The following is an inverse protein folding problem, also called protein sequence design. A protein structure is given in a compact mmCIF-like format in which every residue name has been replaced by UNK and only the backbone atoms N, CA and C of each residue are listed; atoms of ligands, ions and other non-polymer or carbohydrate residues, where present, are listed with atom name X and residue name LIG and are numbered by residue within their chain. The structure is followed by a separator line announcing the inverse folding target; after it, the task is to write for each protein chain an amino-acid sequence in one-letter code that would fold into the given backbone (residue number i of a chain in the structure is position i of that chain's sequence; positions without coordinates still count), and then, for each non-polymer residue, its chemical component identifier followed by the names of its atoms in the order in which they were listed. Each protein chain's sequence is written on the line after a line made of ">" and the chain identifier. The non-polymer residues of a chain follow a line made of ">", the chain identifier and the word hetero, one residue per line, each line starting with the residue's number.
data_IF_488515431807
#
_entry.id   IF_488515431807
#
_cell.length_a   1.000
_cell.length_b   1.000
_cell.length_c   1.000
_cell.angle_alpha   90.00
_cell.angle_beta   90.00
_cell.angle_gamma   90.00
#
_symmetry.space_group_name_H-M   'P 1'
#
loop_
_entity.id
_entity.type
_entity.pdbx_description
1 polymer ?
#
# COMPACT_ATOMS: atom_id res chain seq x y z
N UNK A 1 12.56 9.09 13.43
CA UNK A 1 10.55 9.31 12.98
C UNK A 1 10.96 11.19 11.92
N UNK A 2 10.14 10.89 11.07
CA UNK A 2 10.11 11.77 10.38
C UNK A 2 8.98 13.26 10.66
N UNK A 3 9.36 14.50 10.71
CA UNK A 3 8.27 15.34 11.35
C UNK A 3 6.97 14.90 10.37
N UNK A 4 7.20 14.80 9.31
CA UNK A 4 5.55 14.24 8.67
C UNK A 4 5.11 13.32 9.51
N UNK A 5 5.91 12.19 9.86
CA UNK A 5 4.68 11.06 10.52
C UNK A 5 4.09 11.28 11.47
N UNK A 6 5.04 12.41 12.45
CA UNK A 6 4.32 13.00 13.40
C UNK A 6 3.49 13.58 13.34
N UNK A 7 3.06 14.26 12.33
CA UNK A 7 2.04 15.44 12.48
C UNK A 7 0.85 14.59 11.31
N UNK A 8 1.27 13.23 10.75
CA UNK A 8 0.17 12.71 10.08
C UNK A 8 -0.54 12.08 11.43
N UNK A 9 0.31 11.26 12.17
CA UNK A 9 -0.30 10.42 13.15
C UNK A 9 -0.82 10.83 14.25
N UNK A 10 -0.43 12.50 14.32
CA UNK A 10 -1.56 13.68 15.44
C UNK A 10 -2.48 13.69 14.35
N UNK A 11 -3.13 13.75 13.50
CA UNK A 11 -4.12 14.08 12.36
C UNK A 11 -3.79 15.70 12.22
N UNK A 12 -2.68 15.79 11.82
CA UNK A 12 -2.60 17.88 11.52
C UNK A 12 -2.17 18.28 10.29
N UNK A 13 -2.52 17.40 9.71
CA UNK A 13 -2.27 17.36 7.79
C UNK A 13 -3.86 17.69 7.50
N UNK A 14 -3.51 18.92 6.56
CA UNK A 14 -5.16 19.11 5.71
C UNK A 14 -4.90 17.91 4.54
N UNK A 15 -3.64 17.71 3.99
CA UNK A 15 -3.47 17.15 2.89
C UNK A 15 -2.32 16.95 2.92
N UNK A 16 -2.21 15.04 2.53
CA UNK A 16 -0.49 14.33 2.85
C UNK A 16 -0.66 14.19 1.43
N UNK A 17 0.86 14.39 0.88
CA UNK A 17 1.09 13.53 -0.57
C UNK A 17 2.20 12.78 0.05
N UNK A 18 2.07 11.65 -0.72
CA UNK A 18 2.45 10.34 -0.46
C UNK A 18 2.76 9.64 -1.87
N UNK A 19 3.18 8.23 -1.81
CA UNK A 19 3.53 7.56 -3.04
C UNK A 19 2.57 6.62 -2.56
N UNK A 20 1.47 5.78 -3.59
CA UNK A 20 1.14 4.27 -3.81
C UNK A 20 1.42 3.44 -4.11
N UNK A 21 2.13 2.23 -3.38
CA UNK A 21 3.45 1.23 -3.32
C UNK A 21 2.54 0.10 -3.08
N UNK A 22 1.15 0.18 -2.72
CA UNK A 22 0.33 -1.17 -2.28
C UNK A 22 -1.12 -1.28 -3.10
N UNK A 23 -1.36 -0.95 -3.81
CA UNK A 23 -2.39 -1.19 -5.04
C UNK A 23 -2.55 -2.49 -5.69
N UNK A 24 -1.52 -3.40 -5.71
CA UNK A 24 -1.24 -4.74 -5.72
C UNK A 24 -2.02 -5.86 -4.85
N UNK A 25 -1.70 -5.04 -3.44
CA UNK A 25 -1.93 -6.04 -2.25
C UNK A 25 -2.56 -5.93 -1.57
N UNK A 26 -4.19 -5.33 -1.46
CA UNK A 26 -5.35 -5.09 -1.09
C UNK A 26 -5.43 -5.99 0.44
N UNK A 27 -5.60 -7.27 0.10
CA UNK A 27 -5.23 -8.18 1.27
C UNK A 27 -3.94 -8.53 2.04
N UNK A 28 -2.98 -8.11 2.27
CA UNK A 28 -1.67 -8.22 2.07
C UNK A 28 -0.75 -6.67 3.10
N UNK A 29 -1.26 -5.52 2.05
CA UNK A 29 -0.75 -4.02 2.33
C UNK A 29 -1.73 -3.02 1.90
N UNK A 30 -2.89 -2.93 2.74
CA UNK A 30 -3.53 -1.98 2.23
C UNK A 30 -3.88 -0.64 3.22
N UNK A 31 -2.40 -0.08 3.94
CA UNK A 31 -2.29 0.97 4.75
C UNK A 31 -2.37 2.43 3.97
N UNK A 32 -2.03 2.30 2.88
CA UNK A 32 -2.66 3.59 2.07
C UNK A 32 -3.94 3.99 0.98
N UNK A 33 -4.97 2.50 1.23
CA UNK A 33 -6.31 2.70 0.56
C UNK A 33 -7.27 2.59 1.98
N UNK A 34 -6.97 1.69 3.01
CA UNK A 34 -8.55 1.32 4.12
C UNK A 34 -7.71 1.68 5.18
N UNK A 35 -8.52 2.27 5.98
CA UNK A 35 -7.80 2.99 7.47
C UNK A 35 -7.70 1.29 8.57
N UNK A 36 -7.22 0.80 8.01
CA UNK A 36 -6.54 -0.08 9.05
C UNK A 36 -5.84 -0.21 10.01
N UNK A 37 -4.92 1.16 9.83
CA UNK A 37 -3.77 1.95 10.63
C UNK A 37 -3.75 3.36 10.90
N UNK A 38 -3.07 4.02 11.32
CA UNK A 38 -2.67 5.39 11.33
C UNK A 38 -1.83 6.06 9.97
N UNK A 39 -1.41 4.66 9.13
CA UNK A 39 -0.45 4.87 8.07
C UNK A 39 -1.62 5.30 7.23
N UNK A 40 -2.98 5.29 6.93
CA UNK A 40 -3.84 5.69 5.95
C UNK A 40 -4.29 7.25 5.94
N UNK A 41 -2.99 7.58 5.21
CA UNK A 41 -3.26 9.25 4.57
C UNK A 41 -4.74 9.85 4.95
N UNK A 42 -5.48 9.48 4.07
CA UNK A 42 -6.90 10.50 3.97
C UNK A 42 -7.07 10.59 5.63
N UNK A 43 -6.93 9.95 6.07
CA UNK A 43 -8.32 9.55 8.04
C UNK A 43 -7.42 8.69 8.93
N UNK A 44 -6.03 9.34 9.18
CA UNK A 44 -5.35 8.44 10.10
C UNK A 44 -5.68 8.43 11.39
N UNK A 45 -6.75 9.43 11.64
CA UNK A 45 -7.64 9.01 13.39
C UNK A 45 -9.16 7.91 12.83
N UNK A 46 -9.43 7.78 11.36
CA UNK A 46 -9.96 6.40 11.21
C UNK A 46 -9.14 5.04 11.68
N UNK A 47 -7.81 5.48 11.18
CA UNK A 47 -6.73 3.76 11.17
C UNK A 47 -6.59 3.58 12.93
N UNK A 48 -6.56 4.66 13.47
CA UNK A 48 -6.56 4.73 15.24
C UNK A 48 -7.39 3.82 15.64
N UNK A 49 -8.91 4.13 14.90
CA UNK A 49 -9.85 4.16 15.91
C UNK A 49 -9.72 2.03 15.30
N UNK A 50 -9.33 1.98 14.28
CA UNK A 50 -9.72 0.03 13.68
C UNK A 50 -8.43 -0.40 14.30
N UNK A 51 -7.19 0.50 14.45
CA UNK A 51 -6.19 -0.45 15.63
C UNK A 51 -6.46 -0.65 16.89
N UNK A 52 -7.39 0.86 17.59
CA UNK A 52 -7.47 0.14 19.16
C UNK A 52 -9.03 -0.40 19.29
N UNK A 53 -9.54 -0.89 18.28
CA UNK A 53 -10.58 -1.61 18.69
C UNK A 53 -11.89 -0.20 19.31
N UNK A 54 -11.70 1.13 18.61
CA UNK A 54 -12.76 2.35 18.70
C UNK A 54 -12.13 3.03 20.25
N UNK A 55 -10.69 2.49 21.24
CA UNK A 55 -10.71 2.86 21.86
C UNK A 55 -10.15 4.90 22.23
N UNK A 56 -9.72 4.69 20.66
CA UNK A 56 -9.21 5.80 20.18
C UNK A 56 -9.67 6.12 19.20
N UNK A 57 -9.01 7.64 18.31
CA UNK A 57 -9.33 7.87 17.20
C UNK A 57 -10.96 8.29 17.05
N UNK A 58 -11.36 8.43 16.06
CA UNK A 58 -12.91 8.64 14.64
C UNK A 58 -13.04 7.46 14.85
N UNK A 59 -14.39 7.28 14.48
CA UNK A 59 -15.16 6.10 14.43
C UNK A 59 -15.44 6.62 12.84
N UNK A 60 -14.88 5.51 12.28
CA UNK A 60 -15.12 5.64 10.23
C UNK A 60 -16.51 5.66 9.86
N UNK A 61 -16.82 6.75 9.22
CA UNK A 61 -18.09 6.23 8.45
C UNK A 61 -18.66 5.20 8.11
N UNK A 62 -20.23 4.62 7.85
CA UNK A 62 -20.21 3.82 6.92
C UNK A 62 -19.65 2.96 6.06
N UNK A 63 -19.32 3.51 5.04
CA UNK A 63 -18.73 3.71 3.94
C UNK A 63 -17.27 3.06 3.72
N UNK A 64 -16.29 3.54 4.81
CA UNK A 64 -15.33 2.56 5.20
C UNK A 64 -15.35 1.72 5.82
N UNK A 65 -16.35 1.43 6.72
CA UNK A 65 -16.99 -0.24 7.32
C UNK A 65 -17.06 -1.44 6.02
N UNK A 66 -18.12 -0.83 5.48
CA UNK A 66 -18.43 -1.61 4.15
C UNK A 66 -17.14 -2.36 3.61
N UNK A 67 -15.88 -0.73 3.24
CA UNK A 67 -14.96 -1.51 2.83
C UNK A 67 -13.77 -2.58 3.57
N UNK A 68 -14.01 -2.11 4.79
CA UNK A 68 -12.99 -2.96 5.90
C UNK A 68 -13.62 -4.46 5.99
N UNK A 69 -14.97 -4.55 5.68
CA UNK A 69 -16.00 -6.12 5.69
C UNK A 69 -15.72 -6.90 4.73
N UNK A 70 -15.32 -5.99 3.48
CA UNK A 70 -14.82 -7.08 2.29
C UNK A 70 -13.65 -7.11 2.35
N UNK A 71 -13.21 -6.08 2.72
CA UNK A 71 -10.79 -6.72 2.94
C UNK A 71 -11.23 -7.67 4.06
N UNK A 72 -11.92 -7.88 5.09
CA UNK A 72 -12.09 -8.95 6.20
C UNK A 72 -12.28 -10.43 5.14
N UNK A 73 -13.69 -10.04 4.39
CA UNK A 73 -14.39 -11.14 3.62
C UNK A 73 -12.65 -11.99 2.74
N UNK A 74 -12.31 -11.10 2.09
CA UNK A 74 -11.66 -11.52 0.95
C UNK A 74 -10.92 -12.95 1.09
N UNK A 75 -9.57 -12.65 2.54
CA UNK A 75 -9.08 -14.10 2.59
C UNK A 75 -9.59 -15.17 2.92
N UNK A 76 -10.62 -15.06 3.32
CA UNK A 76 -11.92 -16.42 4.22
C UNK A 76 -12.51 -17.19 2.78
N UNK A 77 -12.16 -16.60 1.67
CA UNK A 77 -12.99 -17.49 0.42
C UNK A 77 -11.87 -17.79 -0.79
N UNK A 78 -12.32 -18.52 -1.80
CA UNK A 78 -11.48 -19.02 -2.63
C UNK A 78 -10.81 -17.85 -3.65
N UNK A 79 -10.30 -18.17 -4.89
CA UNK A 79 -9.68 -17.32 -5.45
C UNK A 79 -10.25 -16.34 -6.68
N UNK A 80 -11.21 -16.86 -6.98
CA UNK A 80 -12.14 -16.50 -8.01
C UNK A 80 -13.17 -15.34 -7.45
N UNK A 81 -13.77 -15.98 -6.02
CA UNK A 81 -14.40 -14.58 -5.51
C UNK A 81 -13.77 -13.54 -4.78
N UNK A 82 -12.48 -14.02 -4.04
CA UNK A 82 -11.68 -12.88 -3.27
C UNK A 82 -11.03 -11.76 -5.01
N UNK A 83 -10.98 -12.27 -5.93
CA UNK A 83 -10.76 -11.32 -7.28
C UNK A 83 -11.78 -10.41 -7.32
N UNK A 84 -12.90 -10.96 -6.94
CA UNK A 84 -14.26 -10.45 -7.23
C UNK A 84 -14.44 -9.46 -6.30
N UNK A 85 -14.22 -9.88 -4.82
CA UNK A 85 -14.15 -8.62 -3.47
C UNK A 85 -12.90 -7.53 -3.64
N UNK A 86 -11.42 -8.05 -4.47
CA UNK A 86 -10.84 -6.76 -4.48
C UNK A 86 -11.22 -6.02 -5.92
N UNK A 87 -12.07 -6.56 -7.01
CA UNK A 87 -12.20 -5.16 -7.64
C UNK A 87 -13.38 -4.66 -7.23
N UNK A 88 -14.69 -4.92 -6.35
CA UNK A 88 -15.11 -4.17 -5.73
C UNK A 88 -14.81 -3.03 -4.30
N UNK A 89 -13.88 -3.50 -4.00
CA UNK A 89 -13.26 -2.73 -3.37
C UNK A 89 -12.54 -1.04 -3.95
N UNK A 90 -11.62 -1.18 -4.91
CA UNK A 90 -11.23 -0.97 -5.91
C UNK A 90 -12.46 0.27 -6.79
N UNK A 91 -13.31 -0.61 -6.88
CA UNK A 91 -14.51 0.37 -7.50
C UNK A 91 -14.75 1.42 -6.96
N UNK A 92 -15.24 0.74 -5.59
CA UNK A 92 -15.98 1.78 -4.43
C UNK A 92 -14.78 3.19 -4.27
N UNK A 93 -13.37 2.72 -4.03
CA UNK A 93 -12.46 3.85 -4.04
C UNK A 93 -12.43 4.80 -4.94
N UNK A 94 -12.25 4.12 -6.17
CA UNK A 94 -12.38 5.03 -7.17
C UNK A 94 -13.62 5.69 -7.56
N UNK A 95 -14.44 5.38 -6.98
CA UNK A 95 -15.80 5.88 -6.87
C UNK A 95 -16.08 7.27 -6.04
N UNK A 96 -15.23 7.05 -4.57
CA UNK A 96 -15.71 7.83 -3.42
C UNK A 96 -14.26 9.49 -4.11
N UNK A 97 -13.42 8.61 -4.39
CA UNK A 97 -12.09 9.95 -5.07
C UNK A 97 -11.53 10.19 -3.45
N UNK A 98 -11.63 9.35 -2.75
CA UNK A 98 -10.65 9.45 -0.87
C UNK A 98 -9.09 9.77 -1.13
N UNK A 99 -8.89 9.42 -2.32
CA UNK A 99 -7.19 9.28 -2.63
C UNK A 99 -7.17 10.17 -4.27
N UNK A 100 -6.15 10.85 -4.37
CA UNK A 100 -6.26 11.79 -5.77
C UNK A 100 -5.12 11.41 -6.68
N UNK A 101 -5.21 10.65 -7.59
CA UNK A 101 -3.76 9.71 -8.48
C UNK A 101 -3.20 10.91 -8.88
N UNK A 102 -2.47 11.24 -9.36
CA UNK A 102 -1.55 11.74 -10.00
C UNK A 102 -1.09 11.38 -11.12
N UNK A 103 0.06 10.76 -10.67
CA UNK A 103 0.67 9.71 -11.75
C UNK A 103 0.93 8.53 -11.44
N UNK A 104 0.79 7.52 -12.22
CA UNK A 104 0.56 5.50 -11.89
C UNK A 104 1.79 5.13 -12.74
N UNK A 105 2.11 4.23 -12.18
CA UNK A 105 3.87 3.14 -13.00
C UNK A 105 4.87 3.62 -13.10
N UNK A 106 4.81 5.06 -12.06
CA UNK A 106 6.80 5.39 -12.28
C UNK A 106 7.71 4.60 -11.68
N UNK A 107 9.03 4.65 -11.89
CA UNK A 107 9.84 4.30 -11.66
C UNK A 107 10.25 4.63 -10.10
N UNK A 108 9.83 6.17 -10.20
CA UNK A 108 9.80 6.68 -9.01
C UNK A 108 10.08 6.46 -7.26
N UNK A 109 8.94 5.18 -7.23
CA UNK A 109 8.84 4.70 -6.01
C UNK A 109 10.04 4.09 -4.85
N UNK A 110 10.61 2.89 -5.90
CA UNK A 110 11.94 2.75 -5.32
C UNK A 110 12.75 3.01 -6.15
N UNK A 111 12.92 3.75 -7.24
CA UNK A 111 13.95 4.08 -8.26
C UNK A 111 14.20 2.94 -9.46
N UNK A 112 14.78 2.69 -10.00
CA UNK A 112 15.67 1.91 -11.63
C UNK A 112 16.56 0.76 -11.27
N UNK A 113 16.49 -0.22 -11.68
CA UNK A 113 17.73 -1.06 -11.90
C UNK A 113 19.00 -0.13 -12.43
N UNK A 114 20.37 0.18 -11.25
CA UNK A 114 21.22 0.33 -11.89
C UNK A 114 22.08 -0.73 -11.68
N UNK A 115 22.71 -1.62 -12.88
CA UNK A 115 23.80 -2.81 -13.06
C UNK A 115 25.20 -2.42 -13.09
N UNK A 116 26.43 -2.72 -12.08
CA UNK A 116 27.39 -2.42 -12.53
C UNK A 116 27.48 -3.53 -14.21
N UNK A 117 28.50 -2.79 -15.37
CA UNK A 117 28.57 -3.56 -16.29
C UNK A 117 28.85 -5.51 -16.26
N UNK A 118 29.56 -5.12 -14.81
CA UNK A 118 30.50 -7.00 -14.95
C UNK A 118 29.48 -7.31 -13.64
N UNK A 119 28.22 -7.14 -13.33
CA UNK A 119 27.83 -8.41 -12.08
C UNK A 119 26.55 -8.64 -13.45
N UNK A 120 26.87 -9.85 -13.39
CA UNK A 120 25.69 -10.70 -14.22
C UNK A 120 24.81 -11.83 -13.45
N UNK A 121 23.85 -12.36 -14.13
CA UNK A 121 22.36 -12.28 -13.16
C UNK A 121 21.66 -11.35 -12.30
N UNK A 122 21.89 -10.17 -12.93
CA UNK A 122 21.08 -8.94 -12.28
C UNK A 122 19.73 -9.09 -13.36
N UNK A 123 18.15 -9.36 -12.83
CA UNK A 123 17.44 -9.18 -13.82
C UNK A 123 17.22 -7.49 -14.69
N UNK A 124 16.93 -7.39 -15.78
CA UNK A 124 16.28 -6.36 -16.56
C UNK A 124 14.91 -5.91 -15.81
N UNK A 125 13.97 -6.71 -15.23
CA UNK A 125 13.11 -6.37 -14.36
C UNK A 125 12.85 -6.79 -12.90
N UNK A 126 12.66 -6.28 -12.32
CA UNK A 126 11.96 -6.22 -10.61
C UNK A 126 11.21 -5.52 -10.63
N UNK A 127 9.89 -6.25 -9.31
CA UNK A 127 9.15 -5.99 -8.74
C UNK A 127 9.19 -4.65 -7.68
N UNK A 128 8.99 -3.56 -8.00
CA UNK A 128 9.11 -2.10 -7.93
C UNK A 128 7.91 -1.62 -6.39
N UNK A 129 8.55 -2.40 -5.14
CA UNK A 129 7.21 -1.86 -4.24
C UNK A 129 7.46 -3.13 -2.92
N UNK A 130 7.57 -2.22 -1.94
CA UNK A 130 7.74 -2.46 -0.55
C UNK A 130 7.41 -4.06 -0.22
N UNK A 131 6.42 -4.37 -0.20
CA UNK A 131 6.17 -5.95 -0.31
C UNK A 131 6.20 -6.88 -0.89
N UNK A 132 7.44 -6.55 -1.63
CA UNK A 132 8.31 -7.52 -2.63
C UNK A 132 9.54 -7.52 -2.09
N UNK A 133 9.86 -6.92 -1.23
CA UNK A 133 10.92 -6.32 -0.99
C UNK A 133 12.55 -6.44 -1.32
N UNK A 134 12.08 -5.12 -2.78
CA UNK A 134 13.02 -5.03 -3.58
C UNK A 134 14.10 -4.60 -3.10
N UNK A 135 15.23 -5.56 -3.66
CA UNK A 135 15.54 -6.28 -5.05
C UNK A 135 15.31 -7.72 -4.92
N UNK A 136 14.84 -8.13 -3.68
CA UNK A 136 14.82 -10.00 -3.86
C UNK A 136 13.73 -10.71 -4.57
N UNK A 137 13.27 -9.81 -5.59
CA UNK A 137 12.52 -10.45 -6.68
C UNK A 137 13.28 -10.69 -7.52
N UNK A 138 14.97 -10.31 -7.68
CA UNK A 138 15.77 -10.55 -8.54
C UNK A 138 16.54 -11.57 -8.07
N UNK A 139 16.21 -12.14 -6.87
CA UNK A 139 16.93 -13.28 -6.45
C UNK A 139 18.55 -12.71 -6.03
N UNK A 140 18.88 -11.98 -5.31
CA UNK A 140 20.31 -11.29 -5.73
C UNK A 140 21.34 -12.07 -4.81
N UNK A 141 21.16 -13.53 -4.66
CA UNK A 141 21.91 -14.59 -3.94
C UNK A 141 22.71 -15.22 -5.50
N UNK A 142 22.23 -15.18 -6.40
CA UNK A 142 22.76 -15.28 -7.84
C UNK A 142 23.29 -15.00 -8.27
N UNK A 143 23.59 -13.43 -7.88
CA UNK A 143 24.41 -12.77 -8.63
C UNK A 143 25.83 -12.63 -8.52
N UNK A 144 26.30 -12.63 -9.56
CA UNK A 144 28.01 -12.85 -9.31
C UNK A 144 29.14 -12.09 -10.63
N UNK A 145 30.18 -11.20 -9.82
CA UNK A 145 31.07 -10.77 -10.85
C UNK A 145 31.82 -11.37 -12.20
N UNK A 146 31.39 -11.05 -13.23
CA UNK A 146 32.38 -12.04 -13.73
C UNK A 146 34.12 -10.85 -14.04
N UNK A 147 35.26 -12.41 -13.43
CA UNK A 147 36.51 -12.19 -13.62
C UNK A 147 37.07 -12.05 -15.12
#
# INVERSE_FOLDING_TARGET
>A
RSLLQTRRDANETHVSIWDQISAGFIFSAPQHLLPISNGFQPGPAFGTYTMTDGAEGIEPPQEYKDLLDLFNQGPLVGDADRAEIGKEIYRRLAEAQYTIGVAGLSPMIQGVIVKNKDLRNVPDAAANSWPHRTPNTGFPEQWYYDR
#
